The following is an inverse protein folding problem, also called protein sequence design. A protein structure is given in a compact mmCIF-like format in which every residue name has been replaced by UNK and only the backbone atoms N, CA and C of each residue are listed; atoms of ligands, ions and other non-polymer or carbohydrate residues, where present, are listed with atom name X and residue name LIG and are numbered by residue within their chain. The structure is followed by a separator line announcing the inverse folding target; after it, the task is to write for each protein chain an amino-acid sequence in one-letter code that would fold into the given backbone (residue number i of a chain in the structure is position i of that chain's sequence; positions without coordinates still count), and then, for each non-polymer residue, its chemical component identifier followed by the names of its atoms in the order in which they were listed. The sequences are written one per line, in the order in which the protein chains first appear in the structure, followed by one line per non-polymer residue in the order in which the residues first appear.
data_IF_288160800340
#
_entry.id   IF_288160800340
#
_cell.length_a   1.000
_cell.length_b   1.000
_cell.length_c   1.000
_cell.angle_alpha   90.00
_cell.angle_beta   90.00
_cell.angle_gamma   90.00
#
_symmetry.space_group_name_H-M   'P 1'
#
loop_
_entity.id
_entity.type
_entity.pdbx_description
1 polymer ?
#
# COMPACT_ATOMS: atom_id res chain seq x y z
N UNK A 1 -13.11 -14.36 11.29
CA UNK A 1 -12.31 -13.39 10.91
C UNK A 1 -11.70 -12.98 9.46
N UNK A 2 -11.82 -11.61 9.29
CA UNK A 2 -11.09 -11.85 8.01
C UNK A 2 -10.27 -10.79 8.19
N UNK A 3 -9.55 -10.39 8.04
CA UNK A 3 -8.32 -9.48 7.95
C UNK A 3 -6.89 -9.50 7.30
N UNK A 4 -6.74 -8.55 6.06
CA UNK A 4 -5.63 -8.51 5.53
C UNK A 4 -5.26 -7.13 5.98
N UNK A 5 -3.68 -7.46 5.68
CA UNK A 5 -2.24 -6.07 5.97
C UNK A 5 -1.87 -6.55 5.04
N UNK A 6 -1.11 -5.62 4.08
CA UNK A 6 -0.72 -5.28 2.72
C UNK A 6 0.41 -4.30 3.08
N UNK A 7 1.43 -4.14 3.03
CA UNK A 7 2.59 -3.16 2.17
C UNK A 7 3.40 -3.05 1.29
N UNK A 8 3.15 -2.38 0.48
CA UNK A 8 3.49 -2.14 -1.12
C UNK A 8 3.42 -0.79 -1.58
N UNK A 9 3.84 -1.17 -3.07
CA UNK A 9 3.39 0.44 -3.82
C UNK A 9 2.22 0.32 -4.44
N UNK A 10 1.79 1.68 -5.04
CA UNK A 10 0.82 2.07 -5.98
C UNK A 10 1.43 1.60 -7.15
N UNK A 11 0.71 0.66 -8.01
CA UNK A 11 1.19 0.41 -9.64
C UNK A 11 0.83 1.65 -10.99
N UNK A 12 -0.27 2.75 -9.95
CA UNK A 12 -0.76 3.77 -10.63
C UNK A 12 -1.52 4.76 -9.92
N UNK A 13 -1.99 6.00 -10.03
CA UNK A 13 -2.67 7.25 -9.46
C UNK A 13 -3.90 6.43 -8.93
N UNK A 14 -4.14 6.30 -7.94
CA UNK A 14 -5.71 5.99 -7.39
C UNK A 14 -6.55 7.00 -8.10
N UNK A 15 -7.58 6.07 -8.60
CA UNK A 15 -9.23 6.58 -9.68
C UNK A 15 -10.04 6.85 -8.32
N UNK A 16 -10.34 8.14 -8.08
CA UNK A 16 -11.55 8.54 -7.23
C UNK A 16 -12.64 8.76 -8.13
N UNK A 17 -13.67 8.22 -7.79
CA UNK A 17 -14.97 8.29 -8.34
C UNK A 17 -16.05 8.59 -6.88
N UNK A 18 -16.92 9.55 -7.43
CA UNK A 18 -18.05 9.99 -6.72
C UNK A 18 -19.43 9.47 -7.46
N UNK A 19 -20.08 8.62 -6.74
CA UNK A 19 -21.33 8.67 -7.06
C UNK A 19 -22.43 9.77 -6.84
N UNK A 20 -23.72 9.96 -7.43
CA UNK A 20 -24.77 10.61 -7.69
C UNK A 20 -24.94 10.89 -6.59
N UNK A 21 -25.19 10.02 -5.56
CA UNK A 21 -25.28 9.71 -3.94
C UNK A 21 -24.23 11.04 -2.46
N UNK A 22 -23.27 10.97 -4.01
CA UNK A 22 -21.99 11.92 -2.63
C UNK A 22 -21.32 10.75 -2.20
N UNK A 23 -21.06 9.63 -2.40
CA UNK A 23 -20.28 8.68 -1.81
C UNK A 23 -19.05 8.80 -2.81
N UNK A 24 -17.66 9.09 -2.16
CA UNK A 24 -16.42 8.65 -2.80
C UNK A 24 -15.73 7.36 -2.92
N UNK A 25 -15.80 6.59 -3.76
CA UNK A 25 -14.76 5.23 -3.46
C UNK A 25 -13.09 5.68 -4.34
N UNK A 26 -12.39 4.85 -4.38
CA UNK A 26 -10.95 4.83 -4.64
C UNK A 26 -10.49 3.05 -5.25
N UNK A 27 -10.53 2.91 -6.06
CA UNK A 27 -10.04 1.99 -6.71
C UNK A 27 -8.08 2.43 -7.15
N UNK A 28 -7.84 1.12 -6.36
CA UNK A 28 -5.68 1.57 -6.89
C UNK A 28 -5.48 -0.60 -6.70
N UNK A 29 -4.32 -0.42 -7.43
CA UNK A 29 -3.39 -1.34 -6.90
C UNK A 29 -2.61 -1.65 -6.36
N UNK A 30 -2.05 -2.28 -5.46
CA UNK A 30 -0.65 -2.43 -4.63
C UNK A 30 -0.07 -3.18 -5.41
N UNK A 31 1.28 -3.16 -5.33
CA UNK A 31 1.96 -4.13 -6.15
C UNK A 31 3.33 -4.35 -4.23
N UNK A 32 2.53 -5.65 -3.82
CA UNK A 32 3.29 -6.47 -2.88
C UNK A 32 4.71 -7.30 -3.29
N UNK A 33 5.65 -7.34 -3.22
CA UNK A 33 6.70 -7.62 -3.15
C UNK A 33 7.01 -9.37 -2.29
N UNK A 34 7.15 -10.51 -3.32
CA UNK A 34 7.07 -11.78 -2.32
C UNK A 34 8.15 -11.97 -1.83
N UNK A 35 8.33 -12.20 -0.67
CA UNK A 35 9.57 -12.27 -0.15
C UNK A 35 10.95 -13.43 -0.49
N UNK A 36 10.65 -14.35 -1.46
CA UNK A 36 12.15 -14.21 -1.79
C UNK A 36 12.10 -14.48 -3.64
N UNK A 37 12.98 -14.52 -4.31
CA UNK A 37 13.51 -14.18 -5.37
C UNK A 37 13.19 -15.62 -6.02
N UNK A 38 12.49 -15.37 -7.04
CA UNK A 38 12.42 -16.54 -8.27
C UNK A 38 13.62 -17.41 -8.70
N UNK A 39 13.83 -18.38 -8.45
CA UNK A 39 15.53 -18.78 -8.81
C UNK A 39 15.76 -18.89 -10.26
N UNK A 40 15.03 -18.55 -10.96
CA UNK A 40 15.02 -18.90 -12.86
C UNK A 40 15.47 -17.54 -12.99
N UNK A 41 15.23 -16.36 -12.60
CA UNK A 41 15.31 -14.90 -12.63
C UNK A 41 16.21 -14.03 -11.98
N UNK A 42 16.56 -14.86 -10.41
CA UNK A 42 16.88 -13.80 -9.94
C UNK A 42 16.43 -12.62 -9.67
N UNK A 43 14.82 -12.44 -9.96
CA UNK A 43 13.83 -11.25 -9.27
C UNK A 43 13.46 -11.29 -8.82
N UNK A 44 12.92 -11.08 -7.73
CA UNK A 44 11.61 -11.17 -7.39
C UNK A 44 10.47 -10.44 -7.52
N UNK A 45 9.58 -11.71 -8.05
CA UNK A 45 7.95 -11.46 -8.00
C UNK A 45 7.44 -10.33 -7.47
N UNK A 46 6.02 -9.63 -8.13
CA UNK A 46 5.08 -8.84 -7.23
C UNK A 46 3.69 -9.61 -7.49
N UNK A 47 2.77 -9.52 -6.12
CA UNK A 47 1.22 -9.78 -6.48
C UNK A 47 0.80 -8.67 -6.88
N UNK A 48 0.19 -8.31 -7.68
CA UNK A 48 -1.00 -6.73 -7.81
C UNK A 48 -2.56 -7.15 -7.16
N UNK A 49 -2.22 -6.63 -5.95
CA UNK A 49 -4.11 -6.98 -5.17
C UNK A 49 -4.37 -5.94 -5.20
N UNK A 50 -5.95 -5.74 -6.00
CA UNK A 50 -6.89 -5.05 -6.19
C UNK A 50 -7.47 -4.43 -4.64
N UNK A 51 -7.54 -2.99 -4.03
CA UNK A 51 -8.22 -2.55 -3.28
C UNK A 51 -9.12 -1.59 -3.40
N UNK A 52 -9.86 -1.25 -2.51
CA UNK A 52 -10.89 -0.72 -2.77
C UNK A 52 -11.16 0.46 -1.47
N UNK A 53 -11.55 1.48 -1.25
CA UNK A 53 -11.60 2.03 -0.25
C UNK A 53 -12.87 3.19 -0.74
N UNK A 54 -13.30 3.92 0.02
CA UNK A 54 -14.76 4.06 0.27
C UNK A 54 -14.64 5.56 1.29
N UNK A 55 -15.33 6.67 0.98
CA UNK A 55 -15.84 7.93 1.67
C UNK A 55 -14.20 8.37 1.95
N UNK A 56 -14.24 8.42 3.73
CA UNK A 56 -12.92 9.45 3.80
C UNK A 56 -11.75 8.44 3.50
N UNK A 57 -11.74 7.41 3.67
CA UNK A 57 -10.33 6.28 3.46
C UNK A 57 -10.18 7.00 1.42
N UNK A 58 -11.32 6.83 0.79
CA UNK A 58 -11.32 6.87 -0.37
C UNK A 58 -10.36 8.25 -0.75
N UNK A 59 -10.65 9.15 0.14
CA UNK A 59 -10.42 10.73 -0.14
C UNK A 59 -9.08 10.35 0.19
N UNK A 60 -8.62 10.40 1.33
CA UNK A 60 -7.47 10.18 2.16
C UNK A 60 -6.10 9.53 0.71
N UNK A 61 -6.68 8.39 0.43
CA UNK A 61 -5.96 7.85 -0.65
C UNK A 61 -4.90 8.53 -1.59
N UNK A 62 -6.85 9.21 -2.48
CA UNK A 62 -6.34 10.46 -3.33
C UNK A 62 -6.10 11.59 -3.37
N UNK A 63 -5.80 11.79 -2.04
CA UNK A 63 -4.88 13.22 -1.68
C UNK A 63 -3.89 12.87 -1.59
N UNK A 64 -3.47 11.54 -0.38
CA UNK A 64 -1.85 11.58 0.05
C UNK A 64 -1.04 10.63 -0.77
N UNK A 65 -1.46 10.00 -2.12
CA UNK A 65 -0.91 8.92 -2.23
C UNK A 65 -0.83 8.90 -3.99
N UNK A 66 0.52 8.62 -4.52
CA UNK A 66 0.40 8.36 -6.29
C UNK A 66 1.35 7.11 -6.71
N UNK A 67 1.13 7.40 -7.47
CA UNK A 67 2.17 5.86 -8.55
C UNK A 67 3.27 6.01 -7.78
N UNK A 68 4.13 4.48 -7.51
CA UNK A 68 4.87 4.43 -6.57
C UNK A 68 5.23 4.63 -5.13
N UNK A 69 4.12 5.34 -4.59
CA UNK A 69 4.09 5.80 -3.08
C UNK A 69 4.10 3.97 -2.11
N UNK A 70 4.59 4.01 -1.18
CA UNK A 70 4.54 3.30 -0.15
C UNK A 70 3.30 3.08 -0.12
N UNK A 71 2.52 2.05 0.50
CA UNK A 71 1.18 2.40 1.44
C UNK A 71 1.02 1.26 2.61
N UNK A 72 0.45 1.17 3.53
CA UNK A 72 -0.08 0.26 4.04
C UNK A 72 -1.15 0.32 4.04
N UNK A 73 -2.06 -0.57 4.03
CA UNK A 73 -2.99 -1.35 3.60
C UNK A 73 -3.73 -2.50 5.02
N UNK A 74 -4.57 -1.95 5.65
CA UNK A 74 -5.07 -2.38 6.29
C UNK A 74 -6.99 -3.19 5.77
N UNK A 75 -7.71 -4.16 5.77
CA UNK A 75 -8.49 -4.21 4.98
C UNK A 75 -9.37 -6.13 5.10
N UNK A 76 -10.24 -5.59 4.76
CA UNK A 76 -10.96 -7.52 4.70
C UNK A 76 -10.82 -7.80 3.16
N UNK A 77 -10.87 -9.12 3.12
CA UNK A 77 -11.00 -9.60 1.37
C UNK A 77 -12.54 -9.93 0.97
N UNK A 78 -12.48 -9.27 0.09
CA UNK A 78 -14.29 -9.69 -0.41
C UNK A 78 -14.13 -10.11 -1.73
N UNK A 79 -14.92 -10.95 -2.12
CA UNK A 79 -15.24 -11.15 -3.65
C UNK A 79 -16.02 -10.24 -4.42
N UNK A 80 -15.76 -9.82 -5.39
CA UNK A 80 -16.51 -9.22 -6.65
C UNK A 80 -16.77 -9.75 -8.12
N UNK A 81 -17.72 -10.66 -7.92
CA UNK A 81 -18.17 -11.52 -9.21
C UNK A 81 -19.25 -10.70 -10.31
N UNK A 82 -18.82 -10.49 -11.07
CA UNK A 82 -19.47 -9.86 -11.91
C UNK A 82 -19.67 -10.84 -13.41
N UNK A 83 -20.67 -10.42 -14.08
CA UNK A 83 -20.90 -10.96 -15.12
C UNK A 83 -20.60 -10.43 -16.43
N UNK A 84 -20.24 -10.49 -17.67
CA UNK A 84 -19.34 -10.00 -18.32
C UNK A 84 -20.33 -9.86 -19.45
N UNK A 85 -19.92 -8.38 -19.62
CA UNK A 85 -21.28 -7.61 -20.39
C UNK A 85 -21.36 -8.10 -21.79
N UNK A 86 -20.34 -8.71 -22.24
CA UNK A 86 -20.68 -9.14 -23.37
C UNK A 86 -21.59 -10.33 -23.53
N UNK A 87 -20.90 -11.03 -23.04
CA UNK A 87 -20.95 -13.40 -22.55
C UNK A 87 -21.72 -13.38 -21.43
N UNK A 88 -23.28 -13.43 -21.35
CA UNK A 88 -24.19 -13.65 -19.88
C UNK A 88 -23.78 -14.85 -19.76
N UNK A 89 -23.01 -15.65 -20.00
CA UNK A 89 -22.55 -17.00 -19.79
C UNK A 89 -21.27 -17.20 -18.94
N UNK A 90 -20.65 -16.03 -18.94
CA UNK A 90 -19.06 -15.69 -18.31
C UNK A 90 -19.22 -14.74 -17.25
N UNK A 91 -18.74 -15.71 -16.43
CA UNK A 91 -18.47 -15.05 -14.43
C UNK A 91 -17.47 -14.81 -14.49
N UNK A 92 -17.13 -13.27 -13.92
CA UNK A 92 -15.73 -13.10 -13.39
C UNK A 92 -15.48 -12.87 -12.21
N UNK A 93 -14.66 -13.99 -11.41
CA UNK A 93 -14.15 -14.05 -10.34
C UNK A 93 -13.04 -13.41 -9.32
N UNK A 94 -13.37 -12.01 -9.07
CA UNK A 94 -12.25 -11.27 -8.49
C UNK A 94 -12.54 -11.20 -6.99
N UNK A 95 -11.27 -10.62 -6.76
CA UNK A 95 -11.32 -10.89 -5.35
C UNK A 95 -10.52 -9.20 -4.58
N UNK A 96 -10.98 -8.58 -3.91
CA UNK A 96 -10.65 -7.28 -3.83
C UNK A 96 -10.14 -6.96 -2.56
N UNK A 97 -9.22 -6.63 -2.15
CA UNK A 97 -9.12 -5.66 -0.40
C UNK A 97 -10.45 -4.87 -0.25
N UNK A 98 -10.82 -4.80 0.58
CA UNK A 98 -11.91 -3.55 1.02
C UNK A 98 -11.22 -2.79 2.01
N UNK A 99 -10.63 -1.77 1.78
CA UNK A 99 -9.86 -1.20 2.69
C UNK A 99 -11.06 -0.33 3.89
N UNK A 100 -9.92 -0.89 5.04
CA UNK A 100 -10.57 0.19 6.58
C UNK A 100 -9.75 1.13 6.89
N UNK A 101 -8.32 1.07 6.46
CA UNK A 101 -7.87 1.92 7.16
C UNK A 101 -6.47 1.96 6.38
N UNK A 102 -5.69 3.31 6.31
CA UNK A 102 -4.39 3.57 5.20
C UNK A 102 -3.51 4.10 6.19
N UNK A 103 -2.38 3.65 5.95
CA UNK A 103 -1.02 4.56 6.58
C UNK A 103 -0.13 4.31 5.67
N UNK A 104 0.70 5.59 6.23
CA UNK A 104 2.02 6.00 5.74
C UNK A 104 2.92 4.88 5.68
N UNK A 105 3.76 4.82 4.73
CA UNK A 105 5.08 3.39 5.54
C UNK A 105 6.07 4.43 4.17
N UNK A 106 7.59 3.52 4.69
CA UNK A 106 8.27 3.83 4.14
C UNK A 106 8.78 5.48 4.33
N UNK A 107 10.03 5.69 4.02
CA UNK A 107 11.10 7.05 4.28
C UNK A 107 10.11 8.40 3.31
N UNK A 108 10.26 9.57 3.61
CA UNK A 108 9.79 10.62 3.50
C UNK A 108 10.07 10.58 1.65
N UNK A 109 11.30 10.25 1.56
CA UNK A 109 11.89 10.35 0.05
C UNK A 109 11.80 9.34 -1.00
N UNK A 110 10.92 8.40 -0.53
CA UNK A 110 10.69 7.17 -0.90
C UNK A 110 10.43 7.16 -2.92
N UNK A 111 10.18 8.42 -3.51
CA UNK A 111 9.92 8.36 -4.71
C UNK A 111 10.98 10.04 -4.80
N UNK A 112 11.98 10.47 -3.96
CA UNK A 112 12.63 11.38 -4.51
C UNK A 112 14.06 10.87 -4.28
N UNK A 113 15.17 11.34 -5.32
CA UNK A 113 16.87 11.05 -5.03
C UNK A 113 16.93 11.93 -3.61
N UNK A 114 16.69 11.39 -2.60
CA UNK A 114 16.69 12.19 -1.03
C UNK A 114 18.34 12.88 -0.96
N UNK A 115 18.29 14.17 -0.52
CA UNK A 115 19.27 14.32 0.51
C UNK A 115 19.13 14.48 1.53
N UNK A 116 18.54 13.44 1.87
CA UNK A 116 18.50 12.80 3.98
C UNK A 116 19.89 12.58 4.50
N UNK A 117 20.61 12.26 3.68
CA UNK A 117 21.80 11.90 4.25
C UNK A 117 22.29 12.65 5.43
N UNK A 118 22.22 14.21 5.74
CA UNK A 118 22.89 14.68 7.06
C UNK A 118 21.73 14.71 8.10
N UNK A 119 20.40 13.95 8.17
CA UNK A 119 19.92 14.21 8.96
C UNK A 119 19.93 12.55 9.49
N UNK A 120 20.69 11.90 9.01
CA UNK A 120 20.37 10.68 9.25
C UNK A 120 21.44 10.11 10.09
N UNK A 121 23.13 10.84 9.50
CA UNK A 121 23.67 10.76 10.38
C UNK A 121 23.88 11.17 12.08
N UNK A 122 23.41 12.84 11.70
CA UNK A 122 22.65 13.01 13.08
C UNK A 122 21.57 11.94 14.10
N UNK A 123 20.88 11.44 13.44
CA UNK A 123 20.41 10.59 13.99
C UNK A 123 20.63 8.90 14.81
N UNK A 124 21.89 9.01 13.76
CA UNK A 124 22.70 7.90 14.36
C UNK A 124 24.07 8.49 15.36
N UNK A 125 24.32 9.44 15.32
CA UNK A 125 25.32 9.77 16.68
C UNK A 125 24.38 10.61 17.90
N UNK A 126 23.41 11.01 17.52
CA UNK A 126 22.30 10.68 18.95
C UNK A 126 21.41 9.29 19.38
N UNK A 127 22.09 8.03 18.19
CA UNK A 127 21.43 7.00 18.94
C UNK A 127 22.82 6.10 19.48
N UNK A 128 23.58 6.30 19.00
CA UNK A 128 24.71 6.48 20.02
C UNK A 128 25.21 6.85 20.80
N UNK A 129 25.15 7.46 21.08
CA UNK A 129 25.22 8.48 22.53
C UNK A 129 24.31 7.67 23.50
N UNK A 130 22.69 7.83 22.85
CA UNK A 130 21.91 7.16 24.46
C UNK A 130 22.15 5.59 24.21
N UNK A 131 23.15 5.19 23.77
CA UNK A 131 23.38 3.91 23.58
C UNK A 131 24.55 3.68 24.91
N UNK A 132 25.35 4.93 24.53
CA UNK A 132 26.54 4.77 25.61
C UNK A 132 26.11 5.40 26.96
N UNK A 133 25.41 6.05 26.97
CA UNK A 133 24.53 6.46 27.95
C UNK A 133 24.02 6.24 28.72
N UNK A 134 23.42 4.71 28.39
CA UNK A 134 22.76 4.27 29.27
C UNK A 134 23.26 2.66 29.91
N UNK A 135 24.76 2.53 29.77
CA UNK A 135 24.92 1.74 30.81
C UNK A 135 24.07 0.96 31.31
N UNK A 136 23.17 0.42 30.36
CA UNK A 136 21.91 0.12 31.22
C UNK A 136 22.27 -0.92 31.99
N UNK A 137 22.02 -1.68 32.80
CA UNK A 137 21.74 -2.81 33.26
C UNK A 137 21.08 -3.91 32.85
N UNK A 138 21.07 -4.37 32.12
CA UNK A 138 20.50 -5.20 31.62
C UNK A 138 21.35 -7.04 31.68
#
# INVERSE_FOLDING_TARGET
MNKTILIGRLTADPEIKTSESGVSSCRFTVAVDRKFANKETGKKDADFIKCVAWRQTADFVGKYFNKGKMICVEGELRNNNYKDKNHEDVMHYTTEVYVDNVEFCGGKNDNSPAPAAPQTTNSLEDFEEITTSSDVPF
#
